data_IF_080355577243
#
_entry.id   IF_080355577243
#
_cell.length_a   1.000
_cell.length_b   1.000
_cell.length_c   1.000
_cell.angle_alpha   90.00
_cell.angle_beta   90.00
_cell.angle_gamma   90.00
#
_symmetry.space_group_name_H-M   'P 1'
#
loop_
_entity.id
_entity.type
_entity.pdbx_description
1 polymer ?
#
# COMPACT_ATOMS: atom_id res chain seq x y z
N UNK A 1 -37.00 32.32 -9.59
CA UNK A 1 -35.69 32.18 -9.37
C UNK A 1 -35.83 30.90 -7.72
N UNK A 2 -35.05 30.26 -7.84
CA UNK A 2 -34.63 29.44 -6.56
C UNK A 2 -34.85 27.87 -6.59
N UNK A 3 -34.03 27.10 -6.55
CA UNK A 3 -33.38 26.13 -6.46
C UNK A 3 -34.16 24.81 -6.20
N UNK A 4 -33.95 24.20 -6.66
CA UNK A 4 -34.52 22.59 -6.83
C UNK A 4 -32.37 22.19 -6.51
N UNK A 5 -32.58 22.08 -5.08
CA UNK A 5 -31.73 21.30 -4.10
C UNK A 5 -31.57 19.55 -4.69
N UNK A 6 -30.52 19.69 -5.59
CA UNK A 6 -30.47 18.26 -5.66
C UNK A 6 -29.46 17.59 -4.64
N UNK A 7 -30.05 16.92 -3.62
CA UNK A 7 -29.43 16.16 -2.79
C UNK A 7 -28.08 15.02 -2.84
N UNK A 8 -27.40 15.95 -3.48
CA UNK A 8 -26.14 14.73 -4.15
C UNK A 8 -25.33 13.64 -2.61
N UNK A 9 -26.51 12.40 -2.67
CA UNK A 9 -26.20 11.58 -2.43
C UNK A 9 -24.68 11.25 -2.64
N UNK A 10 -23.61 11.38 -1.76
CA UNK A 10 -22.36 10.73 -1.96
C UNK A 10 -22.57 9.30 -1.56
N UNK A 11 -23.09 8.41 -2.39
CA UNK A 11 -23.20 7.42 -2.57
C UNK A 11 -22.08 7.19 -2.97
N UNK A 12 -20.73 7.11 -2.39
CA UNK A 12 -19.05 6.46 -3.05
C UNK A 12 -18.45 5.93 -1.96
N UNK A 13 -19.47 5.06 -0.92
CA UNK A 13 -18.55 4.31 0.03
C UNK A 13 -17.51 2.85 -1.28
N UNK A 14 -16.64 3.60 -1.51
CA UNK A 14 -15.69 2.41 -2.35
C UNK A 14 -15.54 1.63 -1.71
N UNK A 15 -16.04 0.83 -1.75
CA UNK A 15 -15.94 -1.16 -0.89
C UNK A 15 -14.33 -1.38 -1.55
N UNK A 16 -14.21 -0.55 -2.44
CA UNK A 16 -12.79 -1.06 -2.73
C UNK A 16 -11.52 -0.14 -2.18
N UNK A 17 -11.76 0.29 -1.29
CA UNK A 17 -10.06 1.00 -0.74
C UNK A 17 -9.29 0.27 -0.31
N UNK A 18 -9.20 -0.96 -0.32
CA UNK A 18 -8.55 -1.98 0.19
C UNK A 18 -8.03 -3.19 -0.86
N UNK A 19 -8.15 -2.98 -2.26
CA UNK A 19 -7.42 -4.08 -3.27
C UNK A 19 -6.82 -3.21 -4.22
N UNK A 20 -5.52 -2.46 -3.85
CA UNK A 20 -5.58 -1.87 -4.90
C UNK A 20 -4.09 -3.37 -5.58
N UNK A 21 -3.42 -2.87 -6.51
CA UNK A 21 -2.70 -4.20 -7.28
C UNK A 21 -0.83 -3.89 -6.88
N UNK A 22 -1.08 -4.26 -5.50
CA UNK A 22 -0.10 -4.18 -5.04
C UNK A 22 -0.12 -5.75 -3.94
N UNK A 23 1.31 -6.55 -3.96
CA UNK A 23 1.27 -7.04 -3.18
C UNK A 23 3.20 -6.52 -2.39
N UNK A 24 2.90 -7.42 -1.35
CA UNK A 24 4.30 -7.18 -0.38
C UNK A 24 4.98 -8.26 0.13
N UNK A 25 6.56 -8.42 0.85
CA UNK A 25 6.76 -9.71 1.51
C UNK A 25 7.81 -8.70 2.18
N UNK A 26 8.94 -9.15 3.15
CA UNK A 26 9.65 -9.11 3.56
C UNK A 26 10.95 -9.67 3.16
N UNK A 27 11.98 -8.76 2.75
CA UNK A 27 13.10 -9.48 2.37
C UNK A 27 14.37 -8.72 3.12
N UNK A 28 15.60 -9.49 3.86
CA UNK A 28 15.94 -9.05 4.59
C UNK A 28 15.49 -7.95 5.80
N UNK A 29 14.45 -7.70 5.89
CA UNK A 29 14.30 -7.31 7.10
C UNK A 29 13.58 -5.82 6.53
N UNK A 30 13.73 -5.95 5.36
CA UNK A 30 12.51 -4.67 4.52
C UNK A 30 11.54 -4.99 3.31
N UNK A 31 10.76 -4.20 3.63
CA UNK A 31 9.33 -4.47 3.03
C UNK A 31 9.81 -3.94 1.31
N UNK A 32 9.45 -5.22 0.53
CA UNK A 32 9.67 -5.63 -0.89
C UNK A 32 7.86 -5.28 -1.26
N UNK A 33 7.85 -4.60 -2.05
CA UNK A 33 6.18 -4.30 -2.74
C UNK A 33 6.17 -4.65 -4.00
N UNK A 34 5.74 -5.15 -4.54
CA UNK A 34 5.39 -5.52 -6.07
C UNK A 34 3.70 -4.64 -6.72
N UNK A 35 4.08 -4.25 -7.76
CA UNK A 35 3.29 -3.38 -8.58
C UNK A 35 2.33 -4.46 -9.37
N UNK A 36 1.38 -4.78 -9.86
CA UNK A 36 0.59 -5.73 -10.62
C UNK A 36 -0.05 -5.63 -11.59
N UNK A 37 -0.14 -3.90 -11.62
CA UNK A 37 -0.59 -3.41 -13.07
C UNK A 37 0.89 -2.29 -13.74
N UNK A 38 0.66 -1.61 -14.57
CA UNK A 38 1.38 -0.70 -15.08
C UNK A 38 0.59 0.60 -15.22
N UNK A 39 1.09 1.52 -13.73
CA UNK A 39 0.89 2.91 -13.54
C UNK A 39 1.98 3.77 -13.42
N UNK A 40 1.70 4.59 -14.47
CA UNK A 40 2.32 6.17 -14.20
C UNK A 40 2.26 6.72 -12.87
N UNK A 41 3.43 6.92 -11.86
CA UNK A 41 3.39 6.84 -10.49
C UNK A 41 4.10 8.26 -10.17
N UNK A 42 3.33 8.66 -9.35
CA UNK A 42 3.85 10.75 -9.32
C UNK A 42 4.32 10.50 -7.77
N UNK A 43 3.82 9.53 -6.95
CA UNK A 43 4.11 9.71 -5.61
C UNK A 43 3.58 8.21 -5.55
N UNK A 44 4.46 7.95 -3.94
CA UNK A 44 4.01 6.18 -3.05
C UNK A 44 4.65 6.89 -1.69
N UNK A 45 3.15 6.36 -0.66
CA UNK A 45 3.67 6.29 0.83
C UNK A 45 2.91 5.39 0.96
N UNK A 46 4.23 4.90 2.26
CA UNK A 46 3.60 3.81 3.29
C UNK A 46 3.27 4.36 4.69
N UNK A 47 2.24 3.77 5.14
CA UNK A 47 2.27 3.83 6.69
C UNK A 47 1.68 2.48 7.91
N UNK A 48 2.21 2.64 8.87
CA UNK A 48 1.50 1.24 9.22
C UNK A 48 -0.11 2.51 10.34
N UNK A 49 -0.70 1.05 10.46
CA UNK A 49 -1.07 1.52 12.13
C UNK A 49 -1.64 -0.05 12.82
N UNK A 50 -1.81 0.20 14.39
CA UNK A 50 -1.95 -1.04 15.45
C UNK A 50 -3.48 -0.40 15.63
N UNK A 51 -4.29 -1.84 14.92
CA UNK A 51 -5.95 -2.17 16.02
C UNK A 51 -5.98 -2.50 17.45
N UNK A 52 -6.39 -1.51 18.06
CA UNK A 52 -6.44 -2.09 19.59
C UNK A 52 -8.11 -2.33 19.76
N UNK A 53 -8.34 -3.18 20.28
CA UNK A 53 -10.00 -3.32 19.81
C UNK A 53 -11.25 -2.91 18.95
N UNK A 54 -11.51 -1.63 19.68
CA UNK A 54 -12.23 -1.23 18.50
C UNK A 54 -12.11 0.20 17.69
N UNK A 55 -10.42 0.39 17.93
CA UNK A 55 -10.26 1.79 17.33
C UNK A 55 -8.79 1.67 16.31
N UNK A 56 -8.21 2.34 15.17
CA UNK A 56 -6.74 2.04 15.32
C UNK A 56 -6.18 3.38 15.83
N UNK A 57 -5.27 2.99 16.51
CA UNK A 57 -3.81 3.84 16.64
C UNK A 57 -3.74 5.09 15.46
N UNK A 58 -3.07 5.90 15.85
CA UNK A 58 -2.62 6.88 14.69
C UNK A 58 -1.48 6.27 13.54
N UNK A 59 -1.76 6.59 12.49
CA UNK A 59 -0.49 6.11 11.53
C UNK A 59 0.83 6.48 11.58
N UNK A 60 1.32 5.64 11.30
CA UNK A 60 2.91 6.02 11.38
C UNK A 60 3.47 5.96 10.13
N UNK A 61 4.14 7.11 9.25
CA UNK A 61 4.27 7.27 8.23
C UNK A 61 6.07 6.80 7.92
N UNK A 62 5.98 5.72 7.12
CA UNK A 62 7.12 4.59 7.21
C UNK A 62 8.35 5.20 5.61
N UNK A 63 7.31 5.30 4.78
CA UNK A 63 7.63 5.33 3.17
C UNK A 63 7.00 6.88 2.78
N UNK A 64 7.98 7.59 1.77
CA UNK A 64 7.38 9.08 1.01
C UNK A 64 8.61 8.64 -0.53
N UNK A 65 7.77 8.37 -1.69
CA UNK A 65 8.76 8.65 -2.65
C UNK A 65 7.58 9.43 -3.09
N UNK A 66 8.87 10.42 -4.11
CA UNK A 66 8.13 11.22 -4.67
C UNK A 66 8.65 11.76 -5.94
N UNK A 67 8.30 11.71 -7.11
CA UNK A 67 9.05 11.58 -8.79
C UNK A 67 7.88 10.64 -9.73
N UNK A 68 8.62 10.63 -10.90
CA UNK A 68 7.44 10.36 -12.24
C UNK A 68 8.32 9.80 -12.75
N UNK A 69 7.44 8.03 -12.65
CA UNK A 69 7.66 6.85 -13.47
C UNK A 69 6.81 6.12 -13.18
N UNK A 70 6.77 5.79 -14.50
CA UNK A 70 5.95 4.15 -15.29
C UNK A 70 6.63 3.30 -14.44
N UNK A 71 5.73 2.20 -13.71
CA UNK A 71 5.61 1.17 -12.93
C UNK A 71 5.03 0.37 -13.69
N UNK A 72 6.29 -1.04 -14.17
CA UNK A 72 5.42 -2.26 -15.18
C UNK A 72 5.18 -3.43 -13.89
N UNK A 73 3.65 -4.28 -14.52
CA UNK A 73 3.88 -5.39 -13.77
C UNK A 73 5.30 -6.08 -13.28
N UNK A 74 4.93 -6.33 -12.06
CA UNK A 74 6.66 -7.37 -11.59
C UNK A 74 7.13 -6.58 -11.25
N UNK A 75 7.44 -5.24 -11.33
CA UNK A 75 8.07 -4.63 -11.08
C UNK A 75 8.64 -4.50 -9.85
N UNK A 76 9.55 -4.74 -8.52
CA UNK A 76 9.94 -4.81 -7.35
C UNK A 76 10.12 -3.08 -6.94
N UNK A 77 9.85 -2.94 -5.47
CA UNK A 77 10.21 -1.62 -5.28
C UNK A 77 10.86 -2.02 -3.72
N UNK A 78 12.31 -1.99 -3.04
CA UNK A 78 11.98 -2.99 -1.83
C UNK A 78 12.41 -0.87 -0.74
N UNK A 79 11.91 -0.51 0.23
CA UNK A 79 12.19 0.45 1.32
C UNK A 79 13.15 0.37 1.32
N UNK A 80 13.77 1.70 2.07
CA UNK A 80 14.63 1.50 2.26
C UNK A 80 16.36 1.78 1.64
N UNK A 81 15.90 1.21 0.07
CA UNK A 81 16.96 1.10 -0.99
C UNK A 81 16.34 2.72 -1.75
N UNK A 82 17.64 3.46 -2.23
CA UNK A 82 17.00 4.60 -3.49
C UNK A 82 16.27 3.52 -4.81
N UNK A 83 15.23 4.34 -5.12
CA UNK A 83 14.39 4.04 -6.41
C UNK A 83 14.89 5.07 -7.39
N UNK A 84 15.58 4.34 -8.95
CA UNK A 84 15.96 5.74 -9.59
C UNK A 84 13.87 5.92 -10.39
N UNK A 85 14.23 7.39 -10.56
CA UNK A 85 12.84 8.03 -10.65
C UNK A 85 12.29 8.45 -9.31
N UNK A 86 12.71 8.36 -8.43
CA UNK A 86 11.97 8.77 -7.27
C UNK A 86 12.75 9.36 -6.50
N UNK A 87 12.34 10.64 -5.95
CA UNK A 87 13.25 11.56 -4.47
C UNK A 87 12.84 10.37 -3.26
N UNK A 88 13.71 9.64 -2.72
CA UNK A 88 12.91 9.03 -1.35
C UNK A 88 13.36 10.01 -0.29
N UNK A 89 12.64 10.19 0.17
CA UNK A 89 12.19 10.61 2.05
C UNK A 89 11.96 9.24 2.45
N UNK A 90 12.70 8.33 2.72
CA UNK A 90 12.84 7.15 4.03
C UNK A 90 12.54 7.91 5.38
N UNK A 91 11.75 7.93 6.18
CA UNK A 91 11.58 7.78 7.41
C UNK A 91 11.80 6.73 8.34
N UNK A 92 13.28 6.40 9.25
CA UNK A 92 13.54 5.79 9.67
C UNK A 92 12.96 4.35 8.77
N UNK A 93 13.89 3.31 9.07
CA UNK A 93 13.74 2.04 8.39
C UNK A 93 12.75 1.62 9.58
N UNK A 94 11.71 1.25 9.36
CA UNK A 94 11.14 0.30 9.94
C UNK A 94 11.33 -1.32 10.42
N UNK A 95 12.24 -1.37 11.22
CA UNK A 95 12.50 -3.07 11.51
C UNK A 95 11.42 -3.62 11.70
N UNK A 96 10.80 -4.00 10.42
CA UNK A 96 9.39 -4.47 10.25
C UNK A 96 8.22 -5.51 11.20
N UNK A 97 8.62 -5.46 12.76
CA UNK A 97 8.29 -6.25 13.82
C UNK A 97 6.94 -5.68 13.88
N UNK A 98 6.33 -5.68 12.72
CA UNK A 98 4.83 -5.74 11.99
C UNK A 98 4.51 -6.80 12.82
N UNK A 99 3.39 -7.25 13.75
CA UNK A 99 3.18 -8.50 13.67
C UNK A 99 1.48 -8.26 13.75
N UNK A 100 0.97 -9.42 14.49
CA UNK A 100 -0.65 -9.52 14.40
C UNK A 100 -1.50 -8.56 15.48
N UNK A 101 -2.26 -7.78 14.80
CA UNK A 101 -3.51 -6.64 14.85
C UNK A 101 -2.70 -5.32 14.15
N UNK A 102 -1.41 -5.23 13.35
CA UNK A 102 -1.15 -4.31 12.27
C UNK A 102 -2.12 -4.26 11.22
N UNK A 103 -2.14 -2.61 10.65
CA UNK A 103 -2.32 -2.97 9.10
C UNK A 103 -1.28 -1.92 8.24
N UNK A 104 -0.56 -2.63 7.38
CA UNK A 104 -0.25 -1.72 6.45
C UNK A 104 -0.93 -1.03 5.03
N UNK A 105 -0.95 0.07 5.22
CA UNK A 105 -1.61 1.01 4.31
C UNK A 105 -0.38 1.84 3.05
N UNK A 106 -0.81 1.17 2.20
CA UNK A 106 0.09 1.60 0.91
C UNK A 106 -0.75 2.65 0.05
N UNK A 107 -0.45 3.91 -0.67
CA UNK A 107 -1.16 4.75 -1.69
C UNK A 107 -0.50 4.82 -2.58
N UNK A 108 -0.47 4.79 -3.61
CA UNK A 108 0.21 5.08 -5.41
C UNK A 108 -0.77 5.90 -5.78
N UNK A 109 -0.31 6.95 -6.00
CA UNK A 109 -0.70 8.16 -6.93
C UNK A 109 -0.37 7.87 -7.70
N UNK A 110 -1.05 8.35 -9.33
CA UNK A 110 -0.74 8.01 -10.62
C UNK A 110 -1.06 9.92 -11.16
N UNK A 111 -1.22 10.07 -12.42
CA UNK A 111 -1.57 11.66 -13.03
C UNK A 111 -3.01 11.74 -12.60
N UNK A 112 -3.91 10.66 -12.97
CA UNK A 112 -5.47 10.76 -12.93
C UNK A 112 -5.98 9.97 -11.83
N UNK A 113 -5.20 8.78 -11.17
CA UNK A 113 -5.69 8.05 -10.33
C UNK A 113 -5.30 7.50 -9.16
N UNK A 114 -5.63 7.46 -7.93
CA UNK A 114 -5.18 7.12 -6.49
C UNK A 114 -5.86 5.42 -6.11
N UNK A 115 -4.20 4.59 -6.20
CA UNK A 115 -4.94 3.44 -5.73
C UNK A 115 -4.41 3.34 -4.09
N UNK A 116 -5.70 2.72 -3.34
CA UNK A 116 -4.82 2.50 -2.04
C UNK A 116 -5.23 0.85 -1.81
N UNK A 117 -4.01 0.33 -1.14
CA UNK A 117 -4.06 -1.56 -0.46
C UNK A 117 -3.73 -1.25 0.86
N UNK A 118 -4.38 -2.07 1.66
CA UNK A 118 -4.71 -1.81 2.79
C UNK A 118 -4.17 -3.59 3.14
N UNK A 119 -3.29 -3.88 3.74
CA UNK A 119 -2.95 -4.97 4.06
C UNK A 119 -2.99 -5.76 5.51
N UNK A 120 -3.83 -6.92 5.91
CA UNK A 120 -4.05 -7.13 6.97
C UNK A 120 -3.08 -8.35 7.31
N UNK A 121 -1.95 -7.85 8.61
CA UNK A 121 -1.05 -8.52 9.07
C UNK A 121 -1.34 -9.83 9.34
N UNK A 122 -0.75 -11.22 9.11
CA UNK A 122 -0.99 -12.44 9.65
C UNK A 122 -0.37 -12.26 11.15
N UNK A 123 -0.58 -13.36 11.98
CA UNK A 123 0.22 -13.16 13.15
C UNK A 123 1.37 -13.01 13.35
N UNK A 124 2.48 -13.63 12.46
CA UNK A 124 3.31 -13.99 12.33
C UNK A 124 4.40 -12.72 11.12
N UNK A 125 3.61 -11.85 10.75
CA UNK A 125 3.63 -10.61 10.67
C UNK A 125 4.40 -10.65 8.96
N UNK A 126 4.45 -9.43 8.10
CA UNK A 126 4.87 -9.58 6.91
C UNK A 126 5.61 -11.19 6.08
N UNK A 127 4.90 -11.77 5.17
CA UNK A 127 5.92 -13.15 5.26
C UNK A 127 7.09 -12.70 4.73
N UNK A 128 8.23 -14.20 4.45
CA UNK A 128 9.58 -13.86 4.03
C UNK A 128 9.41 -15.37 2.99
N UNK A 129 8.27 -16.05 2.74
CA UNK A 129 8.47 -17.13 1.83
C UNK A 129 7.06 -17.30 0.97
N UNK A 130 6.48 -15.80 1.03
CA UNK A 130 5.24 -15.45 -0.27
C UNK A 130 4.88 -14.42 -0.32
N UNK A 131 4.04 -13.79 -1.16
CA UNK A 131 3.38 -12.36 -0.90
C UNK A 131 2.42 -12.42 -0.53
N UNK A 132 2.37 -11.43 0.73
CA UNK A 132 1.01 -11.04 1.22
C UNK A 132 0.30 -9.82 0.27
N UNK A 133 -1.06 -10.38 -0.34
CA UNK A 133 -1.95 -9.68 -1.18
C UNK A 133 -2.83 -8.66 -0.41
N UNK A 134 -3.06 -7.64 -0.63
CA UNK A 134 -4.47 -6.67 -0.13
C UNK A 134 -5.45 -7.62 0.76
N UNK A 135 -6.13 -8.64 0.21
CA UNK A 135 -6.91 -9.43 0.85
C UNK A 135 -6.78 -10.07 2.37
N UNK A 136 -5.39 -10.30 2.14
CA UNK A 136 -4.88 -10.60 3.53
C UNK A 136 -4.33 -12.53 2.91
N UNK A 137 -4.32 -12.82 1.78
CA UNK A 137 -4.03 -14.10 1.17
C UNK A 137 -2.48 -13.92 1.15
N UNK A 138 -1.92 -15.07 1.52
CA UNK A 138 -0.07 -15.07 1.34
C UNK A 138 -0.24 -16.38 0.13
N UNK A 139 0.54 -15.41 -1.21
CA UNK A 139 0.72 -16.36 -2.55
C UNK A 139 1.96 -16.52 -2.69
N UNK A 140 2.39 -17.51 -3.59
CA UNK A 140 3.74 -17.98 -4.26
C UNK A 140 4.47 -16.51 -4.84
N UNK A 141 3.57 -16.33 -5.69
CA UNK A 141 3.69 -15.25 -6.64
C UNK A 141 3.43 -13.83 -6.23
N UNK A 142 3.61 -12.52 -6.38
CA UNK A 142 3.09 -11.57 -6.06
C UNK A 142 1.67 -11.20 -6.87
N UNK A 143 1.78 -11.47 -7.73
CA UNK A 143 0.72 -10.98 -8.89
C UNK A 143 0.02 -12.09 -10.06
N UNK A 144 -0.93 -12.80 -8.93
CA UNK A 144 -1.39 -14.21 -8.81
C UNK A 144 -2.15 -13.78 -10.60
N UNK A 145 -2.12 -13.97 -11.72
CA UNK A 145 -3.46 -14.57 -13.08
C UNK A 145 -4.69 -14.59 -12.63
N UNK A 146 -4.98 -14.29 -12.01
CA UNK A 146 -7.26 -15.22 -11.99
C UNK A 146 -7.18 -15.64 -13.17
#
# INVERSE_FOLDING_TARGET
>A
MLFLAATGSLTGCDTNLGQGPTAVRNVDGNLQIAMCESVEVSRISASYREKRFIAYLPRVEFLDLVGRKTLEPGQLLEVGRAVEGFDAKLSENPALDIEGDMEILLWVAGSDDVSTSAFLMPSGGVPVDGWLQPDGDVTDEPCPTE
#
